data_IF_128486375944
#
_entry.id   IF_128486375944
#
_cell.length_a   1.000
_cell.length_b   1.000
_cell.length_c   1.000
_cell.angle_alpha   90.00
_cell.angle_beta   90.00
_cell.angle_gamma   90.00
#
_symmetry.space_group_name_H-M   'P 1'
#
loop_
_entity.id
_entity.type
_entity.pdbx_description
1 polymer ?
#
# COMPACT_ATOMS: atom_id res chain seq x y z
N UNK A 1 40.99 -68.26 -41.43
CA UNK A 1 41.63 -68.58 -40.22
C UNK A 1 42.08 -67.51 -39.04
N UNK A 2 42.28 -67.65 -37.29
CA UNK A 2 42.57 -67.67 -36.48
C UNK A 2 43.69 -66.49 -37.00
N UNK A 3 44.48 -65.81 -35.77
CA UNK A 3 44.20 -65.49 -34.66
C UNK A 3 44.33 -64.37 -33.74
N UNK A 4 43.91 -63.55 -32.74
CA UNK A 4 44.92 -63.34 -31.54
C UNK A 4 45.64 -61.44 -31.75
N UNK A 5 45.00 -60.66 -30.81
CA UNK A 5 46.60 -59.72 -30.11
C UNK A 5 46.10 -58.38 -29.53
N UNK A 6 45.79 -58.34 -28.01
CA UNK A 6 45.61 -57.85 -27.00
C UNK A 6 46.95 -57.26 -27.04
N UNK A 7 47.53 -56.00 -27.15
CA UNK A 7 48.16 -55.63 -25.85
C UNK A 7 48.27 -53.99 -25.57
N UNK A 8 47.59 -53.52 -24.38
CA UNK A 8 47.63 -52.13 -23.61
C UNK A 8 48.45 -50.59 -24.15
N UNK A 9 48.25 -49.30 -23.73
CA UNK A 9 47.40 -48.85 -22.46
C UNK A 9 47.62 -47.63 -22.86
N UNK A 10 46.94 -46.28 -22.65
CA UNK A 10 47.13 -45.89 -21.00
C UNK A 10 46.27 -44.57 -20.52
N UNK A 11 45.62 -44.62 -19.15
CA UNK A 11 45.36 -43.50 -18.74
C UNK A 11 44.22 -42.41 -19.05
N UNK A 12 42.97 -41.85 -18.47
CA UNK A 12 43.23 -41.77 -16.62
C UNK A 12 41.63 -41.06 -16.76
N UNK A 13 41.27 -41.66 -15.68
CA UNK A 13 40.14 -40.50 -14.87
C UNK A 13 39.62 -41.09 -13.59
N UNK A 14 39.89 -40.69 -12.72
CA UNK A 14 40.03 -41.13 -10.81
C UNK A 14 38.49 -40.00 -10.25
N UNK A 15 38.21 -40.62 -10.09
CA UNK A 15 37.66 -40.04 -8.62
C UNK A 15 36.06 -39.55 -8.70
N UNK A 16 35.39 -40.23 -7.63
CA UNK A 16 34.17 -39.72 -6.77
C UNK A 16 34.38 -38.35 -5.80
N UNK A 17 32.92 -37.80 -6.49
CA UNK A 17 32.82 -36.54 -5.51
C UNK A 17 31.28 -36.52 -4.55
N UNK A 18 30.73 -36.53 -3.65
CA UNK A 18 29.46 -36.81 -3.11
C UNK A 18 28.60 -35.15 -3.20
N UNK A 19 27.93 -34.94 -3.68
CA UNK A 19 26.71 -33.76 -3.84
C UNK A 19 25.94 -33.60 -2.39
N UNK A 20 25.63 -32.81 -1.24
CA UNK A 20 25.27 -32.59 -0.64
C UNK A 20 24.28 -31.48 -1.28
N UNK A 21 23.17 -31.10 -0.98
CA UNK A 21 22.03 -30.17 -0.40
C UNK A 21 22.14 -29.11 -2.01
N UNK A 22 21.04 -29.37 -2.55
CA UNK A 22 20.13 -28.20 -3.47
C UNK A 22 19.46 -27.16 -2.82
N UNK A 23 20.23 -26.29 -2.06
CA UNK A 23 19.64 -25.06 -1.50
C UNK A 23 18.77 -23.81 -2.28
N UNK A 24 17.89 -23.99 -3.02
CA UNK A 24 16.99 -23.51 -3.31
C UNK A 24 17.58 -21.76 -2.65
N UNK A 25 18.67 -21.12 -3.21
CA UNK A 25 18.74 -19.69 -3.62
C UNK A 25 17.99 -19.15 -4.88
N UNK A 26 16.83 -18.59 -4.05
CA UNK A 26 16.21 -17.86 -5.29
C UNK A 26 15.89 -16.39 -4.88
N UNK A 27 16.99 -15.82 -5.70
CA UNK A 27 16.85 -14.42 -5.80
C UNK A 27 17.05 -13.01 -4.45
N UNK A 28 18.40 -12.82 -4.25
CA UNK A 28 19.26 -11.71 -5.03
C UNK A 28 18.98 -11.22 -6.11
N UNK A 29 18.00 -9.87 -5.90
CA UNK A 29 18.06 -8.90 -7.16
C UNK A 29 18.86 -7.64 -6.12
N UNK A 30 19.76 -7.37 -6.81
CA UNK A 30 20.43 -6.17 -7.29
C UNK A 30 19.72 -5.67 -7.82
N UNK A 31 19.42 -4.12 -8.30
CA UNK A 31 19.26 -3.34 -8.95
C UNK A 31 18.70 -3.29 -9.82
N UNK A 32 17.58 -3.53 -9.53
CA UNK A 32 16.36 -2.90 -10.50
C UNK A 32 15.44 -2.22 -9.72
N UNK A 33 15.40 -0.89 -10.05
CA UNK A 33 13.86 -0.05 -9.50
C UNK A 33 12.81 -0.36 -10.05
N UNK A 34 12.28 -1.24 -10.15
CA UNK A 34 11.02 -2.04 -10.16
C UNK A 34 10.34 -1.14 -10.03
N UNK A 35 9.45 0.01 -10.49
CA UNK A 35 8.65 0.63 -9.96
C UNK A 35 6.99 -0.16 -9.62
N UNK A 36 7.71 -1.15 -8.51
CA UNK A 36 6.23 -2.08 -8.04
C UNK A 36 5.57 -1.02 -6.89
N UNK A 37 3.99 -0.57 -7.13
CA UNK A 37 3.24 -0.07 -6.61
C UNK A 37 3.23 -0.49 -5.30
N UNK A 38 3.82 0.44 -4.53
CA UNK A 38 3.83 0.06 -2.47
C UNK A 38 2.70 -0.11 -1.81
N UNK A 39 1.63 0.43 -2.78
CA UNK A 39 0.14 0.38 -2.66
C UNK A 39 -0.53 0.18 -3.37
N UNK A 40 -1.29 -1.17 -3.45
CA UNK A 40 -2.13 -1.98 -3.96
C UNK A 40 -3.75 -1.03 -4.91
N UNK A 41 -4.81 -0.40 -3.23
CA UNK A 41 -5.46 0.35 -3.73
C UNK A 41 -5.77 1.15 -2.20
N UNK A 42 -6.53 2.24 -2.16
CA UNK A 42 -7.11 2.51 -1.14
C UNK A 42 -8.78 2.60 -1.54
N UNK A 43 -9.24 1.92 -0.02
CA UNK A 43 -10.36 2.11 0.47
C UNK A 43 -10.77 2.83 1.27
N UNK A 44 -11.81 3.74 0.66
CA UNK A 44 -12.48 4.37 1.82
C UNK A 44 -13.88 4.64 2.26
N UNK A 45 -14.28 4.83 3.62
CA UNK A 45 -15.59 4.44 4.01
C UNK A 45 -15.86 5.80 4.98
N UNK A 46 -17.17 6.45 4.54
CA UNK A 46 -18.14 7.39 6.07
C UNK A 46 -19.24 7.06 6.07
N UNK A 47 -19.49 7.24 7.41
CA UNK A 47 -20.85 7.42 8.18
C UNK A 47 -21.48 8.60 7.59
N UNK A 48 -23.11 8.60 7.38
CA UNK A 48 -23.96 9.69 7.34
C UNK A 48 -25.04 9.06 8.54
N UNK A 49 -24.47 9.78 9.32
CA UNK A 49 -25.86 9.37 10.26
C UNK A 49 -27.53 10.25 10.80
N UNK A 50 -28.27 10.22 11.49
CA UNK A 50 -29.49 10.82 10.79
C UNK A 50 -29.54 12.30 11.65
N UNK A 51 -28.70 12.53 11.75
CA UNK A 51 -28.70 14.07 11.84
C UNK A 51 -28.15 15.03 10.88
N UNK A 52 -27.18 14.44 9.91
CA UNK A 52 -26.38 14.48 8.86
C UNK A 52 -27.49 14.49 7.08
N UNK A 53 -26.64 15.36 6.53
CA UNK A 53 -27.53 15.56 5.39
C UNK A 53 -26.29 14.12 4.69
N UNK A 54 -26.48 13.06 4.01
CA UNK A 54 -25.90 12.07 3.14
C UNK A 54 -25.21 12.60 1.99
N UNK A 55 -25.66 14.03 1.06
CA UNK A 55 -25.13 14.33 0.20
C UNK A 55 -24.27 15.06 0.37
N UNK A 56 -24.01 15.89 1.14
CA UNK A 56 -23.03 16.41 2.24
C UNK A 56 -21.48 15.11 2.36
N UNK A 57 -22.10 14.40 2.77
CA UNK A 57 -21.08 12.97 3.25
C UNK A 57 -20.55 12.57 1.95
N UNK A 58 -21.46 12.22 1.16
CA UNK A 58 -20.71 12.53 -0.49
C UNK A 58 -20.31 12.83 -0.51
N UNK A 59 -20.45 14.06 -0.98
CA UNK A 59 -19.59 15.19 -1.38
C UNK A 59 -18.27 15.22 -1.09
N UNK A 60 -17.74 14.86 0.14
CA UNK A 60 -16.89 14.69 1.70
C UNK A 60 -16.42 14.19 0.81
N UNK A 61 -16.79 12.34 0.55
CA UNK A 61 -15.67 11.15 0.14
C UNK A 61 -15.63 11.30 -1.28
N UNK A 62 -16.29 11.98 -2.18
CA UNK A 62 -15.85 11.99 -3.46
C UNK A 62 -14.73 13.05 -3.83
N UNK A 63 -14.69 13.74 -2.86
CA UNK A 63 -13.45 14.82 -3.10
C UNK A 63 -12.20 14.01 -2.48
N UNK A 64 -11.90 13.69 -1.40
CA UNK A 64 -10.76 12.61 -0.66
C UNK A 64 -10.69 11.08 -1.29
N UNK A 65 -11.65 10.65 -2.14
CA UNK A 65 -10.66 9.95 -3.18
C UNK A 65 -10.78 10.04 -4.09
N UNK A 66 -10.93 10.93 -5.17
CA UNK A 66 -11.13 11.42 -6.39
C UNK A 66 -11.73 10.18 -7.62
N UNK A 67 -13.00 9.21 -6.65
CA UNK A 67 -13.48 8.36 -7.18
C UNK A 67 -14.71 8.96 -7.66
N UNK A 68 -14.80 8.27 -9.17
CA UNK A 68 -16.14 7.88 -9.44
C UNK A 68 -17.15 7.77 -9.03
N UNK A 69 -17.51 6.22 -8.51
CA UNK A 69 -18.27 5.09 -8.16
C UNK A 69 -17.87 5.65 -6.47
N UNK A 70 -19.10 5.65 -5.92
CA UNK A 70 -19.77 5.94 -4.33
C UNK A 70 -20.65 4.42 -3.90
N UNK A 71 -20.72 3.68 -3.38
CA UNK A 71 -21.38 2.83 -3.01
C UNK A 71 -22.00 3.48 -1.68
N UNK A 72 -23.25 3.09 -2.11
CA UNK A 72 -24.15 3.22 -0.06
C UNK A 72 -24.65 1.67 -0.24
N UNK A 73 -25.28 2.04 1.08
CA UNK A 73 -25.54 0.52 1.80
C UNK A 73 -26.46 1.57 3.23
N UNK A 74 -27.20 0.74 3.85
CA UNK A 74 -27.90 1.37 4.62
C UNK A 74 -27.54 0.23 5.93
N UNK A 75 -27.39 0.85 7.04
CA UNK A 75 -27.38 0.00 8.46
C UNK A 75 -28.39 0.52 9.47
N UNK A 76 -28.72 -0.26 10.72
CA UNK A 76 -29.50 0.43 12.02
C UNK A 76 -28.37 0.43 13.10
N UNK A 77 -28.58 1.57 13.79
CA UNK A 77 -27.60 1.83 14.82
C UNK A 77 -28.14 1.52 15.94
N UNK A 78 -27.29 1.23 17.15
CA UNK A 78 -27.98 0.80 18.11
C UNK A 78 -29.28 1.09 19.02
N UNK A 79 -29.86 2.47 18.34
CA UNK A 79 -31.78 2.75 18.78
C UNK A 79 -32.56 2.43 17.47
N UNK A 80 -31.92 1.68 16.62
CA UNK A 80 -32.33 1.59 15.49
C UNK A 80 -32.76 2.76 14.14
N UNK A 81 -32.21 3.68 14.82
CA UNK A 81 -31.73 4.81 13.68
C UNK A 81 -30.72 4.64 12.63
N UNK A 82 -30.89 5.03 11.39
CA UNK A 82 -30.37 4.17 9.70
C UNK A 82 -29.25 5.15 9.91
N UNK A 83 -28.54 4.71 9.47
CA UNK A 83 -27.23 4.71 8.94
C UNK A 83 -26.58 4.32 7.90
N UNK A 84 -26.34 5.79 7.21
CA UNK A 84 -26.00 5.49 5.70
C UNK A 84 -24.58 4.94 5.50
N UNK A 85 -23.94 3.54 5.56
CA UNK A 85 -22.43 3.35 4.74
C UNK A 85 -22.14 3.72 3.31
N UNK A 86 -21.18 5.06 2.65
CA UNK A 86 -20.62 5.02 2.05
C UNK A 86 -19.88 4.86 1.65
N UNK A 87 -19.04 3.90 0.64
CA UNK A 87 -18.01 3.53 0.43
C UNK A 87 -16.92 3.85 -1.30
N UNK A 88 -15.95 3.81 -0.81
CA UNK A 88 -15.43 4.35 -2.52
C UNK A 88 -14.12 3.40 -2.18
N UNK A 89 -13.48 3.62 -3.85
CA UNK A 89 -11.91 2.65 -3.78
C UNK A 89 -11.57 3.14 -5.18
N UNK A 90 -10.35 3.40 -4.70
CA UNK A 90 -9.64 3.26 -5.93
C UNK A 90 -8.01 2.36 -6.20
N UNK A 91 -7.49 1.99 -7.39
CA UNK A 91 -6.77 0.90 -7.55
C UNK A 91 -5.68 1.86 -8.28
N UNK A 92 -5.64 2.76 -8.81
CA UNK A 92 -5.07 3.62 -10.12
C UNK A 92 -4.08 4.24 -9.23
N UNK A 93 -2.67 4.18 -9.99
CA UNK A 93 -1.59 4.77 -8.97
C UNK A 93 -1.38 6.32 -8.68
N UNK A 94 -2.19 6.56 -10.30
CA UNK A 94 -1.91 8.12 -10.51
C UNK A 94 -2.95 8.89 -8.52
N UNK A 95 -4.37 8.18 -8.88
CA UNK A 95 -5.27 8.62 -7.64
C UNK A 95 -4.51 8.34 -6.25
N UNK A 96 -3.89 7.62 -5.80
CA UNK A 96 -3.46 7.10 -4.93
C UNK A 96 -2.34 8.17 -4.71
N UNK A 97 -1.02 8.18 -5.45
CA UNK A 97 -0.03 9.07 -5.05
C UNK A 97 -1.07 10.29 -5.05
N UNK A 98 -1.62 10.80 -5.75
CA UNK A 98 -2.75 12.07 -5.65
C UNK A 98 -3.05 12.50 -3.93
N UNK A 99 -3.82 11.54 -3.73
CA UNK A 99 -4.69 11.56 -2.19
C UNK A 99 -3.26 11.72 -1.17
N UNK A 100 -2.33 10.59 -1.49
CA UNK A 100 -1.27 11.12 -0.31
C UNK A 100 -0.11 12.33 -0.62
N UNK A 101 -0.37 13.27 -1.77
CA UNK A 101 0.34 14.62 -1.90
C UNK A 101 -0.34 15.33 -1.16
N UNK A 102 -1.70 15.35 -1.75
CA UNK A 102 -3.28 16.50 -0.88
C UNK A 102 -2.79 16.47 0.32
N UNK A 103 -2.03 15.64 1.33
CA UNK A 103 -2.56 15.67 2.74
C UNK A 103 -1.37 16.16 3.08
N UNK A 104 -0.25 16.79 2.25
CA UNK A 104 1.42 17.80 2.48
C UNK A 104 2.27 16.96 3.14
N UNK A 105 3.49 17.69 3.21
CA UNK A 105 4.74 16.91 3.73
C UNK A 105 4.23 17.13 4.93
N UNK A 106 3.81 17.54 5.93
CA UNK A 106 4.20 17.21 7.37
C UNK A 106 3.32 16.11 7.81
N UNK A 107 2.11 16.47 7.13
CA UNK A 107 1.20 14.85 7.94
C UNK A 107 1.92 13.33 7.13
N UNK A 108 2.30 13.49 6.01
CA UNK A 108 3.13 12.68 5.58
C UNK A 108 4.65 12.16 6.83
N UNK A 109 4.69 13.10 6.88
CA UNK A 109 6.26 12.87 8.05
C UNK A 109 5.72 12.25 9.21
N UNK A 110 4.33 12.80 9.84
CA UNK A 110 3.41 11.98 11.02
C UNK A 110 3.32 10.83 10.96
N UNK A 111 3.17 10.40 9.43
CA UNK A 111 2.60 8.79 8.98
C UNK A 111 4.02 8.45 9.29
N UNK A 112 4.84 8.43 8.53
CA UNK A 112 6.09 7.71 8.76
C UNK A 112 6.84 7.92 10.36
N UNK A 113 6.35 8.60 11.52
CA UNK A 113 6.50 8.75 12.23
C UNK A 113 5.83 7.54 13.35
N UNK A 114 5.01 7.45 12.30
CA UNK A 114 3.56 6.66 12.83
C UNK A 114 3.47 5.45 12.56
N UNK A 115 4.21 5.04 11.56
CA UNK A 115 3.84 3.81 11.06
C UNK A 115 3.62 2.82 11.24
N UNK A 116 4.65 2.00 11.87
CA UNK A 116 4.04 1.00 12.62
C UNK A 116 3.00 1.19 13.52
N UNK A 117 2.34 1.65 14.46
CA UNK A 117 1.01 1.67 15.00
C UNK A 117 -0.11 1.41 13.90
N UNK A 118 0.08 2.36 12.38
CA UNK A 118 -0.56 2.80 11.71
C UNK A 118 -0.76 1.04 10.86
N UNK A 119 0.39 0.40 10.36
CA UNK A 119 0.08 -0.94 9.23
C UNK A 119 -0.67 -1.52 10.56
N UNK A 120 -1.32 -2.65 9.86
CA UNK A 120 -1.66 -3.96 10.24
C UNK A 120 -1.15 -4.79 10.06
N UNK A 121 -1.27 -6.35 10.71
CA UNK A 121 -0.34 -7.96 10.26
C UNK A 121 -0.88 -8.11 9.12
N UNK A 122 -2.07 -7.59 8.45
CA UNK A 122 -2.46 -7.90 6.98
C UNK A 122 -2.41 -6.71 5.97
N UNK A 123 -0.90 -6.02 6.22
CA UNK A 123 -0.88 -5.24 5.42
C UNK A 123 -1.03 -4.19 4.97
N UNK A 124 -2.63 -3.40 6.13
CA UNK A 124 -3.07 -2.33 5.86
C UNK A 124 -2.60 -1.60 6.35
N UNK A 125 -2.03 0.07 5.87
CA UNK A 125 -2.23 1.10 6.49
C UNK A 125 -3.19 1.84 6.82
N UNK A 126 -3.66 2.23 7.98
CA UNK A 126 -4.80 3.28 8.36
C UNK A 126 -4.50 4.65 8.72
N UNK A 127 -5.62 5.64 8.05
CA UNK A 127 -5.60 6.58 8.31
C UNK A 127 -6.87 7.09 8.37
N UNK A 128 -7.33 8.53 9.38
CA UNK A 128 -8.60 9.20 9.19
C UNK A 128 -8.50 10.38 8.15
N UNK A 129 -9.34 10.58 7.80
CA UNK A 129 -9.86 12.54 7.30
C UNK A 129 -10.87 12.88 7.99
N UNK A 130 -10.57 14.27 8.23
CA UNK A 130 -12.39 14.95 8.83
C UNK A 130 -12.70 15.46 7.67
N UNK A 131 -14.30 14.80 8.20
CA UNK A 131 -15.41 14.83 7.05
C UNK A 131 -15.58 16.01 6.61
N UNK A 132 -15.72 17.25 8.00
CA UNK A 132 -16.21 18.95 7.40
C UNK A 132 -15.19 19.24 6.83
N UNK A 133 -13.73 18.44 6.93
CA UNK A 133 -12.49 19.63 6.31
C UNK A 133 -12.57 19.01 4.71
N UNK A 134 -12.86 17.94 5.29
CA UNK A 134 -13.31 17.23 3.21
C UNK A 134 -14.30 18.01 2.56
N UNK A 135 -15.96 18.14 2.97
CA UNK A 135 -16.83 18.83 2.72
C UNK A 135 -16.42 20.26 2.42
N UNK A 136 -15.41 21.09 2.81
CA UNK A 136 -15.00 22.41 2.77
C UNK A 136 -13.85 22.09 1.75
N UNK A 137 -13.33 20.85 0.92
CA UNK A 137 -12.16 21.05 -0.15
C UNK A 137 -10.85 21.10 0.27
N UNK A 138 -10.82 20.63 1.71
CA UNK A 138 -9.16 20.47 2.64
C UNK A 138 -9.28 19.16 2.86
N UNK A 139 -7.81 18.69 2.18
CA UNK A 139 -7.68 17.37 3.01
C UNK A 139 -6.83 17.50 4.26
N UNK A 140 -7.41 17.09 4.96
CA UNK A 140 -6.68 16.76 6.51
C UNK A 140 -6.88 15.72 7.58
N UNK A 141 -5.93 15.51 7.97
CA UNK A 141 -6.14 14.24 9.17
C UNK A 141 -7.20 14.58 10.13
N UNK A 142 -8.09 13.48 10.72
CA UNK A 142 -8.82 13.79 11.76
C UNK A 142 -9.03 12.79 12.69
N UNK A 143 -8.78 13.24 14.16
CA UNK A 143 -8.70 12.58 15.24
C UNK A 143 -9.95 12.84 15.92
N UNK A 144 -11.32 13.03 15.53
CA UNK A 144 -12.44 13.16 16.56
C UNK A 144 -13.34 12.02 15.50
N UNK A 145 -14.79 12.35 15.56
CA UNK A 145 -15.83 11.28 15.40
C UNK A 145 -16.29 11.19 14.00
N UNK A 146 -16.35 12.37 13.26
CA UNK A 146 -16.60 12.88 12.38
C UNK A 146 -15.08 12.84 11.03
N UNK A 147 -15.20 11.41 10.94
CA UNK A 147 -14.12 10.58 10.09
C UNK A 147 -14.36 9.97 8.90
N UNK A 148 -13.30 10.16 7.49
CA UNK A 148 -13.71 9.35 6.90
C UNK A 148 -12.23 8.34 7.11
N UNK A 149 -13.14 7.07 7.29
CA UNK A 149 -11.37 5.52 7.55
C UNK A 149 -11.29 5.90 5.88
N UNK A 150 -10.05 5.72 5.95
CA UNK A 150 -8.58 5.16 4.68
C UNK A 150 -8.14 4.09 5.26
N UNK A 151 -8.03 3.06 4.26
CA UNK A 151 -7.43 2.00 4.58
C UNK A 151 -6.02 1.81 3.34
N UNK A 152 -5.40 1.61 3.00
CA UNK A 152 -4.18 1.80 2.12
C UNK A 152 -3.60 -0.27 2.15
N UNK A 153 -4.01 -0.83 1.02
CA UNK A 153 -3.52 -2.20 1.19
C UNK A 153 -2.12 -2.29 0.31
N UNK A 154 -1.01 -2.37 1.47
CA UNK A 154 0.29 -2.01 1.36
C UNK A 154 1.11 -3.47 0.08
N UNK A 155 1.52 -3.30 -0.79
CA UNK A 155 2.19 -4.26 -1.37
C UNK A 155 3.54 -4.73 -0.81
N UNK A 156 3.89 -6.34 -0.20
CA UNK A 156 5.38 -6.66 -0.30
C UNK A 156 5.32 -7.95 -0.88
N UNK A 157 6.84 -8.41 -0.81
CA UNK A 157 7.69 -9.70 -1.58
C UNK A 157 8.37 -10.06 -0.26
N UNK A 158 8.20 -11.14 0.10
CA UNK A 158 6.62 -12.12 0.61
C UNK A 158 5.98 -10.82 1.38
N UNK A 159 4.54 -11.50 1.01
CA UNK A 159 3.37 -10.29 1.69
C UNK A 159 3.40 -10.59 2.84
N UNK A 160 3.99 -9.58 4.16
CA UNK A 160 3.54 -9.87 5.23
C UNK A 160 4.20 -8.47 5.97
N UNK A 161 3.94 -8.42 7.13
CA UNK A 161 4.37 -7.00 8.03
C UNK A 161 5.52 -5.77 7.75
N UNK A 162 6.44 -7.06 8.17
CA UNK A 162 7.49 -6.09 8.38
C UNK A 162 8.19 -5.78 7.15
N UNK A 163 7.83 -6.57 5.74
CA UNK A 163 8.29 -5.98 4.68
C UNK A 163 7.05 -5.22 3.52
N UNK A 164 6.18 -5.29 4.71
CA UNK A 164 4.92 -3.71 4.57
C UNK A 164 5.72 -2.82 4.73
N UNK A 165 5.62 -2.62 6.24
CA UNK A 165 7.36 -1.50 7.00
C UNK A 165 7.59 -0.84 5.96
N UNK A 166 8.37 -1.90 5.17
CA UNK A 166 9.61 -0.94 4.68
C UNK A 166 8.99 -0.84 3.50
N UNK A 167 7.84 -1.60 3.02
CA UNK A 167 7.43 -0.81 1.40
C UNK A 167 7.26 1.22 1.61
N UNK A 168 5.89 0.67 2.46
CA UNK A 168 5.33 1.81 2.99
C UNK A 168 6.24 2.83 3.23
N UNK A 169 7.25 2.61 4.54
CA UNK A 169 8.21 3.60 4.59
C UNK A 169 8.51 4.47 3.32
N UNK A 170 9.54 3.48 2.39
CA UNK A 170 9.56 4.05 1.46
C UNK A 170 9.20 4.60 0.49
N UNK A 171 7.56 4.66 0.45
CA UNK A 171 6.78 4.96 -0.50
C UNK A 171 6.51 6.22 -0.06
N UNK A 172 6.09 6.42 1.77
CA UNK A 172 6.61 7.83 2.07
C UNK A 172 7.35 8.99 2.20
N UNK A 173 8.38 8.34 2.21
CA UNK A 173 9.53 8.85 2.17
C UNK A 173 9.52 9.67 0.98
N UNK A 174 9.54 8.72 -0.23
CA UNK A 174 9.22 9.11 -1.82
C UNK A 174 8.48 10.00 -2.10
N UNK A 175 7.18 10.20 -1.77
CA UNK A 175 6.29 11.24 -2.17
C UNK A 175 6.64 12.99 -1.02
N UNK A 176 7.39 12.40 0.40
CA UNK A 176 7.74 13.99 1.08
C UNK A 176 9.04 14.13 -0.25
N UNK A 177 10.04 13.39 -0.64
CA UNK A 177 10.82 14.17 -0.98
C UNK A 177 10.37 15.24 -2.58
N UNK A 178 9.16 14.37 -3.16
CA UNK A 178 8.50 15.12 -4.23
C UNK A 178 8.24 16.30 -4.02
N UNK A 179 7.42 16.14 -2.85
CA UNK A 179 6.45 17.62 -2.32
C UNK A 179 7.92 18.72 -2.01
N UNK A 180 9.08 18.13 -1.64
CA UNK A 180 9.89 19.18 -0.83
C UNK A 180 10.47 19.58 -2.23
N UNK A 181 10.79 18.87 -3.46
CA UNK A 181 11.34 19.58 -4.46
C UNK A 181 9.97 20.63 -5.04
N UNK A 182 9.55 20.17 -5.03
CA UNK A 182 8.03 21.23 -5.53
C UNK A 182 7.93 22.66 -5.06
N UNK A 183 8.09 22.99 -3.74
CA UNK A 183 8.39 23.32 -2.91
C UNK A 183 9.55 24.17 -3.15
N UNK A 184 10.67 24.01 -3.63
CA UNK A 184 11.56 24.29 -3.44
C UNK A 184 11.90 25.16 -4.82
N UNK A 185 11.49 24.70 -6.22
CA UNK A 185 11.17 25.37 -7.41
C UNK A 185 10.28 26.32 -7.70
N UNK A 186 9.17 26.89 -6.88
CA UNK A 186 8.27 28.08 -6.20
C UNK A 186 8.36 28.98 -5.56
N UNK A 187 10.06 28.33 -5.30
CA UNK A 187 10.78 29.65 -4.29
C UNK A 187 11.82 30.41 -5.21
#
# INVERSE_FOLDING_TARGET
MTRTGWVSRSMRSIGQGHHPGMVFRKDFYLGVSSSIMDVANLSFRAFSLATEDPDRVERALRFVSGAEEIKRSTSSGYHGNPIIIMEAKITDSKGIKAVFRSLGRQELERFLDTLDRRLDEDSFFFFRLDKQEAYLGNMRSGDGDDIIAVRAKVKSYPQNRENALASMEKFLRSEIERISRLEADEK
#
